data_IF_869344774048
#
_entry.id   IF_869344774048
#
_cell.length_a   1.000
_cell.length_b   1.000
_cell.length_c   1.000
_cell.angle_alpha   90.00
_cell.angle_beta   90.00
_cell.angle_gamma   90.00
#
_symmetry.space_group_name_H-M   'P 1'
#
loop_
_entity.id
_entity.type
_entity.pdbx_description
1 polymer ?
#
# COMPACT_ATOMS: atom_id res chain seq x y z
N UNK A 1 -12.17 18.63 8.95
CA UNK A 1 -10.78 18.01 9.15
C UNK A 1 -10.48 18.20 7.67
N UNK A 2 -9.31 19.45 7.59
CA UNK A 2 -8.63 19.17 6.44
C UNK A 2 -7.40 17.76 6.05
N UNK A 3 -8.11 17.47 5.61
CA UNK A 3 -7.38 15.99 4.94
C UNK A 3 -6.41 16.40 4.16
N UNK A 4 -4.69 16.20 5.11
CA UNK A 4 -3.52 16.39 4.35
C UNK A 4 -3.48 15.75 3.29
N UNK A 5 -3.34 16.01 2.03
CA UNK A 5 -3.75 15.72 0.96
C UNK A 5 -2.64 14.65 1.19
N UNK A 6 -2.59 13.47 0.48
CA UNK A 6 -1.80 12.23 0.29
C UNK A 6 -0.39 12.53 -0.26
N UNK A 7 -0.73 13.35 -1.21
CA UNK A 7 0.45 13.97 -1.79
C UNK A 7 1.44 14.94 -1.22
N UNK A 8 1.17 15.59 -0.17
CA UNK A 8 1.78 16.05 0.91
C UNK A 8 2.58 14.91 1.79
N UNK A 9 1.54 14.23 2.21
CA UNK A 9 2.22 12.94 3.20
C UNK A 9 3.63 11.93 2.12
N UNK A 10 3.60 12.33 0.94
CA UNK A 10 4.49 11.71 0.24
C UNK A 10 5.80 12.33 0.14
N UNK A 11 5.65 14.25 -0.12
CA UNK A 11 6.61 14.57 -0.36
C UNK A 11 8.19 14.80 0.32
N UNK A 12 7.79 14.37 1.48
CA UNK A 12 9.19 14.28 2.17
C UNK A 12 10.26 12.78 1.67
N UNK A 13 9.86 12.17 0.95
CA UNK A 13 10.80 11.30 -0.45
C UNK A 13 11.46 11.88 -1.17
N UNK A 14 11.19 13.70 -1.65
CA UNK A 14 11.84 13.81 -2.54
C UNK A 14 12.91 15.06 -2.06
N UNK A 15 13.61 15.11 -3.18
CA UNK A 15 14.75 16.23 -3.18
C UNK A 15 14.42 17.58 -2.75
N UNK A 16 15.05 18.65 -2.19
CA UNK A 16 14.73 19.70 -1.54
C UNK A 16 13.60 20.36 -2.60
N UNK A 17 14.31 20.72 -3.70
CA UNK A 17 13.92 21.38 -4.95
C UNK A 17 12.35 21.02 -5.09
N UNK A 18 12.80 19.94 -5.94
CA UNK A 18 11.46 19.20 -6.32
C UNK A 18 9.93 19.10 -5.16
N UNK A 19 10.62 19.08 -3.96
CA UNK A 19 9.53 18.60 -3.37
C UNK A 19 8.97 20.37 -2.76
N UNK A 20 9.70 21.28 -3.29
CA UNK A 20 9.05 22.82 -2.85
C UNK A 20 8.12 23.09 -4.43
N UNK A 21 8.35 22.90 -5.52
CA UNK A 21 7.59 22.94 -7.12
C UNK A 21 6.21 22.18 -6.55
N UNK A 22 6.43 20.70 -6.01
CA UNK A 22 5.47 20.16 -6.23
C UNK A 22 3.82 20.71 -4.67
N UNK A 23 4.92 21.35 -3.50
CA UNK A 23 3.96 22.16 -2.56
C UNK A 23 3.31 23.46 -3.40
N UNK A 24 3.58 23.89 -4.23
CA UNK A 24 2.86 25.29 -5.17
C UNK A 24 2.01 24.93 -6.22
N UNK A 25 1.96 23.40 -6.36
CA UNK A 25 0.86 22.88 -7.11
C UNK A 25 -0.59 23.31 -7.09
N UNK A 26 -1.25 23.19 -8.08
CA UNK A 26 -2.54 24.25 -7.61
C UNK A 26 -3.73 22.86 -6.70
N UNK A 27 -4.51 22.89 -6.20
CA UNK A 27 -4.94 22.30 -5.04
C UNK A 27 -5.99 21.12 -5.94
N UNK A 28 -6.48 21.75 -6.83
CA UNK A 28 -7.19 20.42 -7.67
C UNK A 28 -6.08 19.66 -8.46
N UNK A 29 -5.38 19.90 -8.85
CA UNK A 29 -4.29 18.90 -9.17
C UNK A 29 -3.56 18.11 -8.41
N UNK A 30 -3.36 18.99 -7.22
CA UNK A 30 -2.37 18.43 -6.18
C UNK A 30 -3.16 16.69 -5.51
N UNK A 31 -4.85 17.21 -5.36
CA UNK A 31 -5.22 16.40 -4.74
C UNK A 31 -5.42 14.92 -5.84
N UNK A 32 -5.32 14.90 -7.15
CA UNK A 32 -5.32 14.29 -8.52
C UNK A 32 -4.31 13.72 -8.68
N UNK A 33 -2.81 14.02 -7.94
CA UNK A 33 -2.05 13.45 -8.63
C UNK A 33 -1.82 11.70 -7.99
N UNK A 34 -1.13 10.54 -8.69
CA UNK A 34 -1.39 9.32 -8.57
C UNK A 34 0.17 9.42 -8.29
N UNK A 35 0.79 9.23 -9.32
CA UNK A 35 2.22 8.97 -9.56
C UNK A 35 3.36 10.13 -9.33
N UNK A 36 4.59 10.22 -8.90
CA UNK A 36 5.63 10.83 -9.22
C UNK A 36 6.55 10.35 -9.60
N UNK A 37 7.51 10.79 -10.83
CA UNK A 37 8.42 9.61 -11.49
C UNK A 37 9.43 10.27 -12.17
N UNK A 38 10.66 10.14 -11.33
CA UNK A 38 11.88 10.17 -11.69
C UNK A 38 12.66 9.78 -12.59
N UNK A 39 13.03 10.11 -13.91
CA UNK A 39 14.06 9.35 -15.01
C UNK A 39 15.52 10.09 -14.85
N UNK A 40 16.51 9.43 -14.77
CA UNK A 40 17.88 10.22 -14.66
C UNK A 40 17.71 10.38 -16.03
N UNK A 41 18.40 12.28 -16.24
CA UNK A 41 18.61 13.00 -17.44
C UNK A 41 17.41 13.51 -18.06
N UNK A 42 15.91 13.32 -17.53
CA UNK A 42 14.95 14.15 -17.93
C UNK A 42 14.04 14.82 -16.71
N UNK A 43 12.97 15.93 -17.14
CA UNK A 43 12.39 16.45 -15.97
C UNK A 43 11.46 15.41 -15.53
N UNK A 44 11.31 15.63 -14.07
CA UNK A 44 10.44 15.10 -13.18
C UNK A 44 9.20 14.97 -14.02
N UNK A 45 8.50 14.58 -13.67
CA UNK A 45 6.65 14.03 -14.44
C UNK A 45 6.02 13.66 -13.10
N UNK A 46 4.67 14.37 -12.84
CA UNK A 46 3.37 13.93 -11.82
C UNK A 46 2.33 12.48 -13.23
N UNK A 47 1.90 12.16 -12.77
CA UNK A 47 0.65 11.33 -13.60
C UNK A 47 -0.36 11.98 -12.71
N UNK A 48 -1.38 11.73 -13.50
CA UNK A 48 -3.38 12.76 -13.24
C UNK A 48 -3.74 12.11 -13.97
N UNK A 49 -4.84 11.53 -13.65
CA UNK A 49 -6.02 11.16 -14.74
C UNK A 49 -6.08 10.93 -16.04
N UNK A 50 -5.77 12.21 -16.48
CA UNK A 50 -5.44 12.38 -18.00
C UNK A 50 -4.29 12.13 -18.24
N UNK A 51 -3.52 11.79 -17.77
CA UNK A 51 -2.01 11.03 -18.29
C UNK A 51 -0.68 11.67 -17.37
N UNK A 52 0.51 11.69 -18.18
CA UNK A 52 1.39 11.85 -17.26
C UNK A 52 2.10 13.25 -18.34
N UNK A 53 2.66 13.97 -17.19
CA UNK A 53 2.52 15.52 -17.04
C UNK A 53 4.11 15.79 -16.43
N UNK A 54 5.30 16.99 -17.63
CA UNK A 54 6.42 17.01 -17.53
C UNK A 54 6.13 18.35 -16.08
N UNK A 55 6.83 18.18 -15.13
CA UNK A 55 7.16 19.55 -14.53
C UNK A 55 8.31 20.71 -15.03
N UNK A 56 8.14 21.62 -15.26
CA UNK A 56 8.61 22.64 -16.41
C UNK A 56 8.95 23.12 -15.48
N UNK A 57 9.41 23.69 -14.68
CA UNK A 57 10.17 24.49 -13.26
C UNK A 57 10.67 23.86 -12.52
N UNK A 58 11.39 22.56 -13.21
CA UNK A 58 12.57 21.97 -12.05
C UNK A 58 13.60 21.41 -13.29
N UNK A 59 14.67 21.15 -12.46
CA UNK A 59 16.19 20.45 -13.20
C UNK A 59 15.61 19.34 -13.26
N UNK A 60 16.86 18.83 -14.18
CA UNK A 60 16.51 17.56 -14.96
C UNK A 60 17.03 16.57 -13.81
N UNK A 61 16.90 15.67 -13.58
CA UNK A 61 16.71 14.16 -12.50
C UNK A 61 18.22 13.89 -12.52
N UNK A 62 18.95 14.66 -12.15
CA UNK A 62 19.84 13.44 -11.41
C UNK A 62 20.06 12.27 -10.53
N UNK A 63 21.66 11.72 -10.52
CA UNK A 63 21.91 10.52 -9.94
C UNK A 63 21.62 10.59 -8.39
N UNK A 64 22.11 11.93 -8.55
CA UNK A 64 22.01 12.39 -6.87
C UNK A 64 20.57 12.03 -6.50
N UNK A 65 19.79 13.03 -7.07
CA UNK A 65 17.78 12.28 -6.66
C UNK A 65 17.98 11.45 -6.80
N UNK A 66 17.67 10.38 -7.14
CA UNK A 66 17.50 8.89 -6.97
C UNK A 66 17.58 8.42 -6.42
N UNK A 67 19.18 8.51 -5.70
CA UNK A 67 20.15 8.00 -4.53
C UNK A 67 19.45 8.12 -3.54
N UNK A 68 19.00 9.90 -3.11
CA UNK A 68 18.33 10.15 -2.19
C UNK A 68 16.81 10.03 -1.87
N UNK A 69 15.76 9.61 -3.34
CA UNK A 69 15.26 8.84 -2.56
C UNK A 69 15.15 7.74 -2.11
N UNK A 70 16.10 6.72 -3.09
CA UNK A 70 16.20 5.51 -2.31
C UNK A 70 16.65 5.35 -0.76
N UNK A 71 17.69 6.17 -0.56
CA UNK A 71 17.78 6.46 1.12
C UNK A 71 17.21 6.69 1.95
N UNK A 72 15.93 7.60 1.50
CA UNK A 72 14.75 7.94 2.20
C UNK A 72 13.92 7.35 2.72
N UNK A 73 13.27 6.31 1.57
CA UNK A 73 12.60 5.29 1.31
C UNK A 73 13.05 4.04 2.27
N UNK A 74 14.22 3.62 2.04
CA UNK A 74 14.51 2.77 3.22
C UNK A 74 15.00 3.34 4.03
N UNK A 75 14.81 4.17 4.86
CA UNK A 75 15.19 4.62 6.44
C UNK A 75 16.34 4.38 6.74
N UNK A 76 17.37 4.62 5.78
CA UNK A 76 18.60 4.94 5.71
C UNK A 76 19.33 3.17 5.70
N UNK A 77 18.68 2.37 5.78
CA UNK A 77 18.99 1.12 5.63
C UNK A 77 19.13 0.37 4.69
N UNK A 78 20.32 -0.02 3.76
CA UNK A 78 19.97 -0.51 2.49
C UNK A 78 20.20 -2.21 3.45
N UNK A 79 20.23 -2.38 4.24
CA UNK A 79 20.30 -4.19 4.74
C UNK A 79 18.76 -4.46 4.64
N UNK A 80 18.17 -3.47 5.29
CA UNK A 80 16.68 -3.50 5.79
C UNK A 80 15.50 -3.89 4.56
N UNK A 81 16.03 -3.15 3.73
CA UNK A 81 15.08 -3.05 2.35
C UNK A 81 15.71 -4.03 1.32
N UNK A 82 17.05 -4.93 1.49
CA UNK A 82 17.69 -5.75 0.36
C UNK A 82 16.52 -6.63 -0.73
N UNK A 83 15.56 -7.37 0.48
CA UNK A 83 14.59 -8.09 0.07
C UNK A 83 13.60 -7.29 -0.34
N UNK A 84 13.16 -6.25 0.24
CA UNK A 84 11.99 -5.07 -0.86
C UNK A 84 12.52 -4.90 -2.04
N UNK A 85 13.68 -4.14 -2.01
CA UNK A 85 15.30 -3.76 -3.40
C UNK A 85 14.90 -5.07 -4.70
N UNK A 86 15.01 -6.25 -4.10
CA UNK A 86 14.73 -7.50 -4.96
C UNK A 86 13.25 -7.70 -5.80
N UNK A 87 12.21 -7.50 -4.72
CA UNK A 87 11.03 -6.91 -5.41
C UNK A 87 10.91 -5.98 -6.26
N UNK A 88 11.88 -5.19 -6.53
CA UNK A 88 11.73 -3.76 -7.14
C UNK A 88 10.89 -2.61 -6.74
N UNK A 89 10.38 -2.60 -5.25
CA UNK A 89 9.88 -1.57 -4.78
C UNK A 89 9.75 -1.62 -3.06
N UNK A 90 9.75 -0.74 -2.34
CA UNK A 90 9.72 -0.37 -1.24
C UNK A 90 8.34 0.59 -1.05
N UNK A 91 7.67 -0.22 0.12
CA UNK A 91 6.72 0.47 1.18
C UNK A 91 7.00 1.90 1.85
N UNK A 92 7.30 2.82 2.11
CA UNK A 92 7.54 3.77 2.69
C UNK A 92 6.98 4.17 3.86
N UNK A 93 7.12 4.57 4.73
CA UNK A 93 6.16 6.00 5.20
C UNK A 93 4.82 6.61 4.86
N UNK A 94 3.89 6.25 5.53
CA UNK A 94 2.54 6.45 4.95
C UNK A 94 1.69 5.94 3.82
N UNK A 95 2.13 4.83 3.59
CA UNK A 95 2.07 3.88 2.16
C UNK A 95 2.16 3.99 1.39
N UNK A 96 3.11 4.70 1.22
CA UNK A 96 4.06 5.08 -0.53
C UNK A 96 4.76 4.02 -0.77
N UNK A 97 4.13 3.62 -2.18
CA UNK A 97 5.17 2.69 -2.74
C UNK A 97 5.81 3.25 -3.77
N UNK A 98 7.29 3.23 -3.49
CA UNK A 98 8.06 3.61 -4.76
C UNK A 98 8.79 2.15 -5.24
N UNK A 99 8.90 2.28 -6.46
CA UNK A 99 9.73 1.41 -7.55
C UNK A 99 10.51 1.43 -7.59
N UNK A 100 11.71 1.03 -8.04
CA UNK A 100 12.72 1.24 -8.35
C UNK A 100 13.44 0.69 -9.85
N UNK A 101 14.07 1.21 -10.55
CA UNK A 101 13.83 1.07 -12.17
C UNK A 101 15.75 0.87 -12.28
N UNK A 102 16.51 -0.06 -12.78
CA UNK A 102 17.83 0.27 -13.32
C UNK A 102 18.73 -1.10 -13.89
N UNK A 103 19.83 -0.76 -13.76
CA UNK A 103 20.51 -2.36 -13.99
C UNK A 103 20.92 -3.06 -12.60
N UNK A 104 19.84 -4.16 -12.53
CA UNK A 104 19.57 -5.34 -11.96
C UNK A 104 21.31 -5.81 -11.75
N UNK A 105 21.35 -5.38 -10.02
CA UNK A 105 22.97 -6.03 -9.97
C UNK A 105 23.02 -7.38 -10.07
N UNK A 106 23.75 -7.81 -10.74
CA UNK A 106 24.06 -9.47 -10.56
C UNK A 106 25.23 -10.40 -9.78
N UNK A 107 24.08 -10.93 -8.78
CA UNK A 107 24.36 -11.62 -7.51
C UNK A 107 23.29 -11.72 -6.56
N UNK A 108 23.68 -12.41 -5.58
CA UNK A 108 22.51 -13.53 -4.73
C UNK A 108 22.48 -12.00 -3.29
N UNK A 109 23.59 -10.67 -3.78
CA UNK A 109 23.87 -9.99 -2.73
C UNK A 109 23.61 -8.38 -3.13
N UNK A 110 22.72 -8.71 -4.46
CA UNK A 110 22.66 -7.23 -4.80
C UNK A 110 22.56 -6.31 -4.38
N UNK A 111 23.03 -5.55 -3.92
CA UNK A 111 22.95 -4.06 -3.47
C UNK A 111 22.90 -2.74 -4.34
N UNK A 112 21.65 -2.09 -4.58
CA UNK A 112 21.69 -1.24 -5.66
C UNK A 112 22.69 0.13 -5.60
N UNK A 113 23.44 -0.04 -6.20
CA UNK A 113 24.64 1.02 -6.38
C UNK A 113 24.27 1.91 -6.72
N UNK A 114 24.42 3.43 -6.65
CA UNK A 114 23.62 4.81 -6.78
C UNK A 114 23.90 5.04 -8.54
N UNK A 115 24.67 4.74 -9.15
CA UNK A 115 24.48 4.45 -10.49
C UNK A 115 24.13 3.56 -11.49
N UNK A 116 23.70 2.31 -10.45
CA UNK A 116 22.60 1.98 -11.33
C UNK A 116 21.27 1.82 -11.49
N UNK A 117 20.45 2.61 -10.60
CA UNK A 117 19.31 3.88 -10.48
C UNK A 117 19.20 4.70 -11.87
N UNK A 118 18.18 3.87 -12.73
CA UNK A 118 17.55 5.14 -13.96
C UNK A 118 16.56 5.61 -13.82
N UNK A 119 15.68 4.96 -12.62
CA UNK A 119 14.27 5.77 -12.43
C UNK A 119 13.37 5.17 -11.00
N UNK A 120 12.70 5.93 -10.76
CA UNK A 120 12.13 6.23 -9.56
C UNK A 120 10.42 6.47 -9.52
N UNK A 121 9.69 5.56 -9.28
CA UNK A 121 8.27 5.65 -9.57
C UNK A 121 7.41 5.64 -8.08
N UNK A 122 7.45 6.49 -7.35
CA UNK A 122 6.54 6.96 -6.30
C UNK A 122 5.13 7.23 -6.13
N UNK A 123 4.23 6.27 -6.12
CA UNK A 123 2.92 5.92 -6.32
C UNK A 123 2.44 6.61 -4.67
N UNK A 124 1.03 7.42 -5.22
CA UNK A 124 0.96 8.30 -3.99
C UNK A 124 -0.81 7.42 -3.84
N UNK A 125 -0.48 7.08 -2.33
CA UNK A 125 -1.98 6.21 -1.78
C UNK A 125 -2.80 6.75 -1.76
N UNK A 126 -3.73 6.13 -2.25
CA UNK A 126 -5.17 6.80 -1.91
C UNK A 126 -6.31 6.26 -1.18
N UNK A 127 -6.49 6.86 -0.50
CA UNK A 127 -7.74 6.11 0.18
C UNK A 127 -9.33 6.86 0.32
N UNK A 128 -10.00 5.82 -0.20
CA UNK A 128 -11.45 6.59 -0.24
C UNK A 128 -12.45 5.69 0.42
N UNK A 129 -12.91 6.68 1.66
CA UNK A 129 -13.80 6.46 2.74
C UNK A 129 -14.77 6.17 2.66
N UNK A 130 -15.98 5.87 3.24
CA UNK A 130 -17.03 5.85 3.16
C UNK A 130 -18.23 4.64 2.41
N UNK A 131 -16.85 3.98 1.05
CA UNK A 131 -17.46 3.07 -0.02
C UNK A 131 -18.29 1.82 0.73
N UNK A 132 -17.53 1.36 2.16
CA UNK A 132 -18.25 0.37 2.41
C UNK A 132 -18.78 -0.02 3.48
N UNK A 133 -19.08 1.47 3.88
CA UNK A 133 -19.93 1.31 5.26
C UNK A 133 -21.41 0.71 4.79
N UNK A 134 -22.32 0.72 3.64
CA UNK A 134 -23.61 0.07 3.29
C UNK A 134 -23.30 -1.17 3.61
N UNK A 135 -22.29 -2.03 3.06
CA UNK A 135 -22.39 -3.37 3.48
C UNK A 135 -21.74 -3.79 4.83
N UNK A 136 -21.78 -3.02 5.94
CA UNK A 136 -21.13 -3.14 7.14
C UNK A 136 -22.40 -3.23 8.18
N UNK A 137 -23.40 -3.78 7.78
CA UNK A 137 -24.70 -4.29 8.74
C UNK A 137 -24.43 -5.14 10.06
N UNK A 138 -24.94 -4.48 10.53
CA UNK A 138 -24.71 -5.99 12.32
C UNK A 138 -25.95 -6.87 12.30
N UNK A 139 -25.64 -7.96 12.58
CA UNK A 139 -24.74 -8.42 12.73
C UNK A 139 -23.86 -8.95 11.39
N UNK A 140 -22.65 -9.13 11.70
CA UNK A 140 -21.90 -8.87 10.00
C UNK A 140 -21.79 -10.21 9.35
N UNK A 141 -21.82 -10.84 8.16
CA UNK A 141 -22.14 -11.93 7.70
C UNK A 141 -20.61 -12.12 7.57
N UNK A 142 -20.32 -13.21 6.86
CA UNK A 142 -19.06 -13.60 6.40
C UNK A 142 -19.47 -13.33 4.97
N UNK A 143 -18.05 -12.97 4.56
CA UNK A 143 -18.38 -11.87 3.14
C UNK A 143 -17.26 -11.97 2.40
N UNK A 144 -17.83 -12.16 1.06
CA UNK A 144 -16.43 -12.23 -0.22
C UNK A 144 -16.83 -11.44 -1.43
N UNK A 145 -15.78 -10.28 -1.11
CA UNK A 145 -16.14 -9.63 -2.65
C UNK A 145 -15.26 -9.91 -3.67
N UNK A 146 -16.10 -10.25 -4.53
CA UNK A 146 -15.37 -10.78 -6.27
C UNK A 146 -15.86 -9.72 -6.81
N UNK A 147 -14.38 -9.60 -8.21
CA UNK A 147 -14.70 -8.43 -8.87
C UNK A 147 -13.37 -8.94 -10.03
N UNK A 148 -13.26 -8.21 -11.19
CA UNK A 148 -11.51 -8.47 -11.82
C UNK A 148 -10.46 -8.05 -10.94
N UNK A 149 -9.34 -7.72 -11.34
CA UNK A 149 -8.67 -6.80 -11.17
C UNK A 149 -8.11 -5.67 -11.66
N UNK A 150 -8.06 -4.66 -10.84
CA UNK A 150 -8.22 -3.62 -10.88
C UNK A 150 -9.80 -2.89 -10.37
N UNK A 151 -10.82 -3.55 -10.34
CA UNK A 151 -12.02 -3.49 -9.94
C UNK A 151 -12.31 -2.62 -8.26
N UNK A 152 -11.12 -2.49 -7.67
CA UNK A 152 -11.48 -2.08 -6.37
C UNK A 152 -11.60 -2.80 -4.92
N UNK A 153 -11.45 -3.81 -5.47
CA UNK A 153 -11.34 -5.00 -4.02
C UNK A 153 -10.80 -4.70 -2.66
N UNK A 154 -9.83 -4.42 -2.94
CA UNK A 154 -8.65 -3.85 -1.90
C UNK A 154 -8.83 -2.52 -1.04
N UNK A 155 -9.20 -1.72 -2.06
CA UNK A 155 -9.97 -0.64 -1.75
C UNK A 155 -11.50 -0.35 -0.90
N UNK A 156 -12.44 -1.58 -1.21
CA UNK A 156 -13.59 -1.73 -0.71
C UNK A 156 -13.41 -2.49 0.90
N UNK A 157 -12.39 -3.70 0.32
CA UNK A 157 -11.74 -4.35 1.74
C UNK A 157 -11.27 -3.16 2.63
N UNK A 158 -10.31 -2.74 2.88
CA UNK A 158 -10.24 -1.26 3.50
C UNK A 158 -10.92 -0.54 4.40
N UNK A 159 -11.60 -0.02 3.46
CA UNK A 159 -13.28 1.17 3.90
C UNK A 159 -13.41 -0.12 5.00
N UNK A 160 -14.55 -1.63 4.27
CA UNK A 160 -15.18 -2.11 5.11
C UNK A 160 -14.22 -2.04 6.49
N UNK A 161 -12.94 -2.69 6.80
CA UNK A 161 -12.08 -2.93 7.91
C UNK A 161 -12.19 -2.08 8.64
N UNK A 162 -12.00 -0.79 8.31
CA UNK A 162 -11.50 0.11 9.31
C UNK A 162 -13.78 0.41 9.90
N UNK A 163 -14.73 0.49 8.87
CA UNK A 163 -15.77 0.77 9.08
C UNK A 163 -16.49 -0.27 10.50
N UNK A 164 -16.37 -1.16 10.39
CA UNK A 164 -16.31 -2.56 10.93
C UNK A 164 -15.60 -2.55 12.07
N UNK A 165 -14.26 -2.01 12.47
CA UNK A 165 -13.50 -1.73 13.56
C UNK A 165 -13.94 -0.87 14.55
N UNK A 166 -14.43 0.27 13.87
CA UNK A 166 -14.79 1.55 13.88
C UNK A 166 -15.75 1.61 14.83
N UNK A 167 -16.82 0.58 14.20
CA UNK A 167 -17.95 -0.09 14.60
C UNK A 167 -17.72 -0.71 16.06
N UNK A 168 -16.88 -0.99 16.35
CA UNK A 168 -16.88 -1.89 17.85
C UNK A 168 -15.99 -3.30 17.17
N UNK A 169 -16.03 -3.94 15.93
CA UNK A 169 -15.45 -4.91 16.46
C UNK A 169 -13.76 -5.25 16.24
N UNK A 170 -13.02 -6.39 17.04
CA UNK A 170 -11.89 -6.78 16.85
C UNK A 170 -11.64 -6.85 15.63
N UNK A 171 -11.04 -6.56 14.90
CA UNK A 171 -10.44 -6.93 13.20
C UNK A 171 -9.10 -7.75 13.36
N UNK A 172 -8.87 -8.78 13.09
CA UNK A 172 -7.70 -9.53 12.60
C UNK A 172 -7.55 -9.66 11.38
N UNK A 173 -6.27 -8.98 10.49
CA UNK A 173 -6.11 -8.13 9.18
C UNK A 173 -4.97 -9.18 9.02
N UNK A 174 -5.27 -9.90 7.87
CA UNK A 174 -3.88 -10.74 7.18
C UNK A 174 -3.35 -9.63 6.24
N UNK A 175 -2.62 -9.23 5.85
CA UNK A 175 -1.98 -8.35 4.90
C UNK A 175 -0.49 -8.80 4.74
N UNK A 176 -0.74 -9.54 3.45
CA UNK A 176 0.16 -10.45 3.30
C UNK A 176 1.15 -9.77 2.73
N UNK A 177 0.81 -8.70 1.39
CA UNK A 177 2.20 -7.92 0.56
C UNK A 177 2.04 -6.39 1.22
N UNK A 178 1.35 -6.00 2.32
CA UNK A 178 1.25 -4.58 3.02
C UNK A 178 0.81 -3.41 2.26
N UNK A 179 -0.57 -4.18 1.36
CA UNK A 179 -1.42 -3.47 0.55
C UNK A 179 -2.56 -2.96 1.46
N UNK A 180 -3.13 -3.04 2.59
CA UNK A 180 -4.65 -3.06 3.23
C UNK A 180 -4.26 -1.51 4.20
N UNK A 181 -2.86 -1.78 5.13
CA UNK A 181 -2.69 -1.20 6.38
C UNK A 181 -1.43 -0.57 5.95
N UNK A 182 -0.88 -0.93 4.60
CA UNK A 182 0.72 -0.78 4.55
C UNK A 182 1.65 0.15 5.51
N UNK A 183 1.99 -0.91 6.65
CA UNK A 183 2.22 -0.89 7.95
C UNK A 183 3.82 -0.31 7.56
N UNK A 184 4.46 0.60 7.75
CA UNK A 184 5.80 0.58 7.92
C UNK A 184 6.19 1.51 9.18
N UNK A 185 7.26 1.17 9.70
CA UNK A 185 8.19 2.32 10.66
C UNK A 185 7.66 2.07 12.06
N UNK A 186 6.96 1.20 12.70
CA UNK A 186 5.29 1.41 13.65
C UNK A 186 4.27 2.08 13.20
N UNK A 187 3.88 2.62 12.08
CA UNK A 187 2.82 3.28 11.91
C UNK A 187 1.73 2.73 10.64
N UNK A 188 0.61 2.62 10.81
CA UNK A 188 -0.48 2.25 9.58
C UNK A 188 0.01 3.64 8.53
N UNK A 189 -0.12 3.09 7.39
CA UNK A 189 0.12 4.65 6.09
C UNK A 189 -1.68 4.30 5.51
N UNK A 190 -2.63 3.31 6.48
CA UNK A 190 -3.97 3.60 5.68
C UNK A 190 -4.62 3.82 7.13
N UNK A 191 -5.99 4.17 6.78
CA UNK A 191 -6.99 4.12 8.03
C UNK A 191 -7.36 3.26 8.42
N UNK A 192 -7.42 1.92 9.54
CA UNK A 192 -8.06 0.45 9.17
C UNK A 192 -8.91 0.52 10.38
N UNK A 193 -9.48 1.56 10.98
CA UNK A 193 -9.98 1.62 12.37
C UNK A 193 -9.05 1.09 13.47
N UNK A 194 -9.49 1.53 14.67
CA UNK A 194 -9.02 1.95 15.99
C UNK A 194 -8.74 -0.08 17.16
N UNK A 195 -9.45 -1.13 16.54
CA UNK A 195 -9.45 -2.18 16.73
C UNK A 195 -9.35 -3.14 15.67
N UNK A 196 -8.33 -2.91 14.96
CA UNK A 196 -7.65 -4.00 13.78
C UNK A 196 -6.16 -4.05 14.27
N UNK A 197 -5.94 -5.63 14.44
CA UNK A 197 -4.59 -5.90 14.84
C UNK A 197 -4.29 -6.69 13.15
N UNK A 198 -3.32 -6.20 12.95
CA UNK A 198 -2.51 -6.31 11.60
C UNK A 198 -1.53 -7.34 11.56
N UNK A 199 -1.59 -8.16 10.93
CA UNK A 199 -0.20 -9.42 10.35
C UNK A 199 0.05 -9.41 9.64
N UNK A 200 1.51 -8.24 8.81
CA UNK A 200 1.80 -8.09 7.64
C UNK A 200 3.34 -9.26 7.49
N UNK A 201 3.59 -8.72 6.05
CA UNK A 201 4.43 -9.99 5.48
C UNK A 201 4.76 -11.91 5.79
N UNK A 202 3.73 -12.19 5.94
CA UNK A 202 3.30 -13.24 6.12
C UNK A 202 2.11 -14.03 5.52
N UNK A 203 2.25 -15.14 4.95
CA UNK A 203 1.51 -15.89 4.18
C UNK A 203 0.09 -15.80 5.29
N UNK A 204 -1.33 -15.24 4.64
CA UNK A 204 -2.93 -15.22 5.01
C UNK A 204 -2.66 -16.18 5.83
N UNK A 205 -2.85 -17.34 5.13
CA UNK A 205 -3.28 -18.58 5.79
C UNK A 205 -2.60 -18.71 7.48
N UNK A 206 -1.10 -18.20 7.45
CA UNK A 206 -0.65 -18.89 8.12
C UNK A 206 -0.81 -17.43 9.49
N UNK A 207 -1.54 -15.60 8.76
CA UNK A 207 -1.58 -14.71 9.54
C UNK A 207 -2.97 -15.39 10.52
N UNK A 208 -3.70 -15.63 10.00
CA UNK A 208 -5.07 -16.15 10.17
C UNK A 208 -4.88 -17.08 11.37
N UNK A 209 -4.42 -17.94 11.45
CA UNK A 209 -4.07 -18.82 12.25
C UNK A 209 -3.80 -18.29 13.53
N UNK A 210 -2.38 -17.27 13.72
CA UNK A 210 -1.87 -16.56 14.60
C UNK A 210 -2.99 -15.57 15.14
N UNK A 211 -3.70 -14.96 14.52
CA UNK A 211 -4.61 -13.73 14.57
C UNK A 211 -5.52 -14.44 15.70
N UNK A 212 -6.41 -15.86 15.18
CA UNK A 212 -7.34 -16.72 15.84
C UNK A 212 -6.56 -16.69 16.56
N UNK A 213 -5.65 -17.31 17.50
CA UNK A 213 -4.83 -17.86 18.58
C UNK A 213 -4.41 -16.87 19.33
N UNK A 214 -4.01 -15.94 19.24
CA UNK A 214 -3.79 -14.32 20.09
C UNK A 214 -4.43 -13.60 20.26
N UNK A 215 -5.35 -13.06 19.20
CA UNK A 215 -5.85 -11.35 19.13
C UNK A 215 -7.08 -11.80 19.62
N UNK A 216 -8.22 -13.34 19.55
CA UNK A 216 -9.31 -13.33 20.05
C UNK A 216 -10.02 -12.33 18.97
N UNK A 217 -10.24 -12.86 17.50
CA UNK A 217 -10.44 -11.54 16.53
C UNK A 217 -12.24 -12.05 16.58
N UNK A 218 -13.26 -10.97 15.99
CA UNK A 218 -14.77 -11.17 15.90
C UNK A 218 -14.51 -11.63 14.17
N UNK A 219 -13.69 -10.58 13.57
CA UNK A 219 -13.47 -11.00 12.01
C UNK A 219 -12.55 -11.07 11.70
N UNK A 220 -11.86 -11.89 11.03
CA UNK A 220 -10.86 -12.33 10.15
C UNK A 220 -10.99 -11.18 8.65
N UNK A 221 -10.06 -10.47 8.22
CA UNK A 221 -10.13 -9.75 6.91
C UNK A 221 -8.54 -10.55 6.26
N UNK A 222 -8.91 -10.65 4.85
CA UNK A 222 -8.12 -11.07 4.05
C UNK A 222 -8.55 -10.69 2.70
N UNK A 223 -7.34 -10.12 2.01
CA UNK A 223 -7.34 -9.58 0.57
C UNK A 223 -6.56 -11.13 -0.31
N UNK A 224 -7.46 -11.19 -1.20
CA UNK A 224 -6.91 -12.36 -2.89
C UNK A 224 -6.81 -13.47 -2.31
N UNK A 225 -7.84 -14.33 -1.81
CA UNK A 225 -8.15 -15.61 -1.53
C UNK A 225 -7.39 -16.52 -3.03
N UNK A 226 -6.36 -16.99 -3.26
CA UNK A 226 -5.48 -17.66 -4.17
C UNK A 226 -5.37 -19.13 -3.88
N UNK A 227 -5.29 -19.52 -2.64
CA UNK A 227 -4.70 -21.11 -2.72
C UNK A 227 -5.18 -21.88 -1.81
N UNK A 228 -5.52 -23.05 -2.04
CA UNK A 228 -5.95 -23.92 -0.88
C UNK A 228 -5.97 -23.86 0.42
N UNK A 229 -4.30 -23.34 0.72
CA UNK A 229 -4.38 -23.07 2.59
C UNK A 229 -4.98 -21.96 2.57
N UNK A 230 -5.30 -20.74 1.80
CA UNK A 230 -6.28 -20.04 2.27
C UNK A 230 -7.62 -20.28 3.05
N UNK A 231 -8.12 -21.44 2.01
CA UNK A 231 -9.22 -21.89 2.30
C UNK A 231 -9.66 -22.79 3.63
N UNK A 232 -8.45 -23.83 3.85
CA UNK A 232 -8.28 -23.97 5.28
C UNK A 232 -8.75 -23.28 6.15
N UNK A 233 -7.53 -21.47 5.93
CA UNK A 233 -7.60 -20.89 7.09
C UNK A 233 -9.25 -20.61 7.30
N UNK A 234 -10.06 -19.95 6.43
CA UNK A 234 -11.49 -19.59 6.20
C UNK A 234 -12.30 -20.61 7.01
N UNK A 235 -12.29 -21.99 7.04
CA UNK A 235 -12.39 -22.79 7.38
C UNK A 235 -12.90 -22.80 9.14
N UNK A 236 -11.16 -22.84 9.34
CA UNK A 236 -10.82 -22.91 10.66
C UNK A 236 -11.33 -21.40 11.86
N UNK A 237 -11.55 -20.19 10.90
CA UNK A 237 -12.02 -19.50 11.64
C UNK A 237 -13.58 -19.24 11.60
N UNK A 238 -14.01 -20.12 10.67
CA UNK A 238 -15.51 -20.28 10.63
C UNK A 238 -15.92 -21.27 11.71
N UNK A 239 -15.15 -22.15 11.83
CA UNK A 239 -15.32 -23.21 13.06
C UNK A 239 -14.95 -23.03 14.94
N UNK A 240 -13.93 -21.53 14.45
CA UNK A 240 -14.02 -20.91 16.02
C UNK A 240 -15.32 -19.47 16.40
N UNK A 241 -16.27 -19.54 15.12
CA UNK A 241 -17.33 -19.00 15.40
C UNK A 241 -17.06 -17.27 14.82
N UNK A 242 -15.65 -17.01 13.83
CA UNK A 242 -15.21 -15.86 13.81
C UNK A 242 -15.75 -15.66 11.90
N UNK A 243 -16.53 -14.32 11.77
CA UNK A 243 -16.71 -13.95 10.82
C UNK A 243 -15.38 -14.23 9.52
N UNK A 244 -16.00 -13.98 8.44
CA UNK A 244 -14.80 -13.62 7.54
C UNK A 244 -15.08 -12.37 6.39
N UNK A 245 -14.27 -11.24 6.30
CA UNK A 245 -14.15 -10.45 4.98
C UNK A 245 -13.09 -10.82 4.10
N UNK A 246 -13.64 -11.36 2.88
CA UNK A 246 -12.57 -11.75 2.16
C UNK A 246 -12.42 -10.91 0.37
N UNK A 247 -11.26 -10.98 -0.37
CA UNK A 247 -11.92 -10.81 -1.79
C UNK A 247 -11.29 -12.07 -2.65
N UNK A 248 -11.75 -12.24 -3.62
CA UNK A 248 -11.18 -12.92 -4.59
C UNK A 248 -10.99 -12.31 -6.28
N UNK A 249 -10.23 -12.88 -6.59
CA UNK A 249 -10.46 -12.11 -8.67
C UNK A 249 -11.56 -13.20 -9.46
N UNK A 250 -12.33 -12.26 -9.99
CA UNK A 250 -13.46 -13.49 -10.79
C UNK A 250 -13.94 -12.69 -11.87
N UNK A 251 -13.92 -12.94 -12.99
CA UNK A 251 -14.69 -12.31 -14.49
C UNK A 251 -16.20 -12.06 -14.36
N UNK A 252 -16.54 -13.83 -13.59
CA UNK A 252 -18.28 -13.86 -13.56
C UNK A 252 -18.40 -14.22 -12.33
N UNK A 253 -19.35 -14.11 -11.51
CA UNK A 253 -19.87 -14.56 -10.80
C UNK A 253 -20.86 -16.22 -10.79
N UNK A 254 -20.16 -17.12 -11.82
CA UNK A 254 -20.39 -18.32 -11.77
C UNK A 254 -19.92 -19.21 -10.29
#
# INVERSE_FOLDING_TARGET
AVTISALENSLWLLPGELRNTLRHLPENSASEVCEIRLRRGRLPTVTLPDGEHPLLDTSAVTAADLARVLELASGASPYAASDCLRRGFITAEGGVRVGFCGRFPGGERGLWNRDDLFSVCIRIPREIKGIGKRFCARPFPSTLILSPPGGGKTTLLRDMVRTLSDGGMRVGLCDERGEIAALSAGSYGFDIGERTDVLSDCPKSRAAMILLRCMSPELIAMDEISEPEDAGACRSAAYCGVSLLATAPASDAE
#
